data_IF_169330552903
#
_entry.id   IF_169330552903
#
_cell.length_a   1.000
_cell.length_b   1.000
_cell.length_c   1.000
_cell.angle_alpha   90.00
_cell.angle_beta   90.00
_cell.angle_gamma   90.00
#
_symmetry.space_group_name_H-M   'P 1'
#
loop_
_entity.id
_entity.type
_entity.pdbx_description
1 polymer ?
#
# COMPACT_ATOMS: atom_id res chain seq x y z
N UNK A 1 5.70 -34.73 -4.78
CA UNK A 1 6.73 -34.22 -5.72
C UNK A 1 7.36 -32.38 -4.83
N UNK A 2 8.05 -33.10 -3.54
CA UNK A 2 8.60 -31.94 -2.37
C UNK A 2 9.69 -31.31 -3.12
N UNK A 3 9.02 -29.22 -3.53
CA UNK A 3 10.53 -29.12 -3.88
C UNK A 3 10.89 -28.64 -2.49
N UNK A 4 12.01 -29.01 -2.00
CA UNK A 4 12.70 -28.54 -0.83
C UNK A 4 13.29 -26.93 -1.82
N UNK A 5 12.35 -25.96 -1.04
CA UNK A 5 13.04 -25.04 -1.56
C UNK A 5 14.50 -24.14 -0.52
N UNK A 6 15.60 -24.65 -1.32
CA UNK A 6 16.97 -24.51 -1.32
C UNK A 6 17.01 -23.15 -1.38
N UNK A 7 18.15 -22.17 -0.85
CA UNK A 7 18.32 -20.90 -1.31
C UNK A 7 18.64 -20.72 -2.61
N UNK A 8 17.84 -19.37 -3.46
CA UNK A 8 18.25 -19.27 -5.11
C UNK A 8 19.13 -18.09 -4.45
N UNK A 9 20.25 -17.93 -5.06
CA UNK A 9 20.58 -16.93 -5.67
C UNK A 9 20.23 -15.78 -6.40
N UNK A 10 19.34 -14.73 -6.69
CA UNK A 10 19.33 -14.18 -7.78
C UNK A 10 19.99 -12.83 -8.20
N UNK A 11 20.75 -12.50 -9.31
CA UNK A 11 22.04 -11.61 -9.50
C UNK A 11 20.78 -10.13 -9.69
N UNK A 12 21.40 -9.32 -8.66
CA UNK A 12 20.50 -7.97 -8.44
C UNK A 12 20.40 -7.35 -9.55
N UNK A 13 21.40 -7.41 -10.79
CA UNK A 13 21.12 -6.57 -11.70
C UNK A 13 20.44 -6.93 -13.44
N UNK A 14 19.80 -8.56 -12.78
CA UNK A 14 18.89 -8.88 -13.39
C UNK A 14 17.71 -8.74 -12.65
N UNK A 15 17.07 -7.75 -11.83
CA UNK A 15 15.97 -8.14 -10.97
C UNK A 15 15.31 -6.96 -10.80
N UNK A 16 14.00 -6.94 -10.73
CA UNK A 16 13.01 -5.29 -10.86
C UNK A 16 12.88 -5.56 -9.01
N UNK A 17 12.40 -4.08 -8.44
CA UNK A 17 12.50 -4.26 -6.69
C UNK A 17 10.98 -3.61 -7.24
N UNK A 18 10.04 -4.42 -6.45
CA UNK A 18 9.05 -3.76 -6.49
C UNK A 18 8.44 -3.32 -4.96
N UNK A 19 7.86 -2.40 -4.63
CA UNK A 19 7.59 -1.58 -3.78
C UNK A 19 5.79 -2.26 -3.66
N UNK A 20 5.72 -2.54 -2.63
CA UNK A 20 3.77 -3.07 -2.21
C UNK A 20 3.32 -1.85 -0.86
N UNK A 21 2.52 -0.89 -0.82
CA UNK A 21 1.69 -0.19 -0.35
C UNK A 21 0.40 -0.32 -0.46
N UNK A 22 -0.13 -0.46 0.90
CA UNK A 22 -1.40 -0.59 1.18
C UNK A 22 -1.74 1.34 1.27
N UNK A 23 -3.30 1.46 1.31
CA UNK A 23 -3.78 2.10 1.39
C UNK A 23 -3.43 3.07 2.68
N UNK A 24 -3.86 4.57 3.14
CA UNK A 24 -3.84 4.99 4.41
C UNK A 24 -5.15 4.86 5.10
N UNK A 25 -5.84 4.65 6.52
CA UNK A 25 -7.25 5.15 6.96
C UNK A 25 -8.05 5.42 6.10
N UNK A 26 -8.59 4.75 5.42
CA UNK A 26 -10.05 5.28 4.94
C UNK A 26 -11.04 5.07 6.06
N UNK A 27 -12.67 6.49 5.33
CA UNK A 27 -13.66 6.03 6.28
C UNK A 27 -14.08 4.96 6.65
N UNK A 28 -13.85 3.57 5.16
CA UNK A 28 -14.56 2.63 5.30
C UNK A 28 -13.73 1.73 6.35
N UNK A 29 -12.77 1.83 6.90
CA UNK A 29 -11.91 1.22 7.65
C UNK A 29 -12.31 1.50 9.19
N UNK A 30 -12.86 2.76 9.83
CA UNK A 30 -13.37 3.36 10.77
C UNK A 30 -14.67 2.95 10.82
N UNK A 31 -15.54 2.79 10.30
CA UNK A 31 -17.24 2.49 10.14
C UNK A 31 -17.05 0.70 9.97
N UNK A 32 -15.75 0.42 9.40
CA UNK A 32 -16.09 -1.54 9.68
C UNK A 32 -15.58 -1.67 10.49
N UNK A 33 -14.35 -0.88 11.47
CA UNK A 33 -14.13 -1.38 13.08
C UNK A 33 -15.08 -1.10 13.61
N UNK A 34 -16.10 -0.47 13.45
CA UNK A 34 -17.20 0.11 14.89
C UNK A 34 -18.33 -0.81 14.39
N UNK A 35 -18.48 -1.57 12.82
CA UNK A 35 -19.81 -2.37 12.65
C UNK A 35 -19.04 -2.95 11.57
N UNK A 36 -18.41 -4.55 11.74
CA UNK A 36 -18.22 -5.56 10.61
C UNK A 36 -19.07 -5.45 9.18
N UNK A 37 -20.30 -5.61 9.38
CA UNK A 37 -21.38 -5.01 8.23
C UNK A 37 -21.15 -3.95 7.00
N UNK A 38 -20.67 -2.87 7.79
CA UNK A 38 -20.08 -1.54 7.38
C UNK A 38 -19.57 -1.15 5.68
N UNK A 39 -18.61 -3.10 5.39
CA UNK A 39 -17.49 -2.92 4.96
C UNK A 39 -18.18 -3.32 3.60
N UNK A 40 -19.74 -4.15 3.73
CA UNK A 40 -20.63 -4.44 2.28
C UNK A 40 -21.15 -2.94 2.38
N UNK A 41 -21.70 -2.15 2.90
CA UNK A 41 -22.22 -0.76 2.36
C UNK A 41 -21.50 -0.39 1.22
N UNK A 42 -22.37 -0.20 0.08
CA UNK A 42 -22.23 0.55 -1.27
C UNK A 42 -21.72 2.01 -1.12
N UNK A 43 -22.38 2.65 0.01
CA UNK A 43 -21.58 4.26 0.11
C UNK A 43 -20.29 3.92 0.74
N UNK A 44 -19.69 2.94 1.28
CA UNK A 44 -18.15 2.57 1.96
C UNK A 44 -17.55 1.85 0.72
N UNK A 45 -18.02 1.95 -0.48
CA UNK A 45 -17.00 1.32 -1.22
C UNK A 45 -15.80 2.32 -1.80
N UNK A 46 -16.14 3.07 -2.11
CA UNK A 46 -14.88 3.92 -2.74
C UNK A 46 -14.68 5.19 -1.51
N UNK A 47 -14.59 5.00 -0.23
CA UNK A 47 -14.51 5.84 0.51
C UNK A 47 -13.08 6.50 0.64
N UNK A 48 -13.11 7.99 0.55
CA UNK A 48 -11.76 8.81 0.87
C UNK A 48 -11.14 8.55 2.08
N UNK A 49 -10.05 8.90 2.39
CA UNK A 49 -9.05 8.91 3.22
C UNK A 49 -9.62 9.20 4.56
N UNK A 50 -9.17 9.66 6.09
CA UNK A 50 -9.64 10.16 6.62
C UNK A 50 -8.52 11.35 7.18
N UNK A 51 -8.66 12.18 8.00
CA UNK A 51 -7.74 13.19 7.91
C UNK A 51 -6.32 12.48 9.29
N UNK A 52 -6.55 11.44 9.19
CA UNK A 52 -5.40 10.87 9.57
C UNK A 52 -4.89 9.84 8.76
N UNK A 53 -5.61 9.50 7.85
CA UNK A 53 -5.23 9.03 6.51
C UNK A 53 -4.31 9.63 5.99
N UNK A 54 -4.29 10.62 5.76
CA UNK A 54 -3.50 11.90 5.30
C UNK A 54 -2.44 12.22 5.51
N UNK A 55 -2.52 12.47 6.91
CA UNK A 55 -1.94 11.89 7.84
C UNK A 55 -0.12 11.51 7.45
N UNK A 56 -1.17 9.77 7.51
CA UNK A 56 0.02 8.61 7.15
C UNK A 56 0.77 8.37 6.06
N UNK A 57 -0.13 9.39 4.83
CA UNK A 57 0.34 9.36 3.31
C UNK A 57 1.64 10.23 3.55
N UNK A 58 1.52 11.79 4.53
CA UNK A 58 2.53 12.53 4.90
C UNK A 58 3.67 11.96 5.32
N UNK A 59 3.50 11.23 6.02
CA UNK A 59 4.48 11.04 7.14
C UNK A 59 5.39 9.33 5.97
N UNK A 60 4.90 8.89 5.11
CA UNK A 60 5.38 7.79 4.70
C UNK A 60 6.11 8.60 3.60
N UNK A 61 5.42 9.65 3.07
CA UNK A 61 5.82 10.60 1.60
C UNK A 61 7.63 10.94 2.09
N UNK A 62 7.50 11.68 3.67
CA UNK A 62 8.68 12.22 3.91
C UNK A 62 9.91 11.28 4.36
N UNK A 63 9.51 10.24 4.67
CA UNK A 63 10.40 9.14 4.89
C UNK A 63 10.92 8.56 3.17
N UNK A 64 10.08 8.78 2.40
CA UNK A 64 10.54 8.01 0.81
C UNK A 64 11.25 9.18 0.21
N UNK A 65 11.18 10.30 0.72
CA UNK A 65 12.07 11.33 -0.13
C UNK A 65 13.41 11.17 0.46
N UNK A 66 13.78 11.16 2.18
CA UNK A 66 14.49 11.12 2.89
C UNK A 66 15.59 10.24 2.28
N UNK A 67 14.91 8.98 2.47
CA UNK A 67 15.99 7.70 1.92
C UNK A 67 16.62 7.91 -0.05
N UNK A 68 16.02 8.97 -0.63
CA UNK A 68 16.07 9.41 -2.08
C UNK A 68 15.70 7.95 -2.74
N UNK A 69 14.45 7.15 -2.15
CA UNK A 69 13.72 6.21 -3.24
C UNK A 69 12.64 6.83 -3.99
N UNK A 70 12.24 8.04 -3.49
CA UNK A 70 11.55 8.99 -5.07
C UNK A 70 12.10 9.06 -6.34
N UNK A 71 13.31 9.18 -6.38
CA UNK A 71 14.02 9.40 -7.73
C UNK A 71 14.47 8.07 -8.21
N UNK A 72 13.72 6.73 -7.48
CA UNK A 72 14.71 5.71 -8.40
C UNK A 72 13.07 4.80 -8.58
N UNK A 73 11.99 5.59 -8.75
CA UNK A 73 10.53 4.88 -8.89
C UNK A 73 10.57 5.13 -10.31
N UNK A 74 10.28 3.89 -11.17
CA UNK A 74 10.43 4.57 -12.26
C UNK A 74 8.78 3.99 -13.01
N UNK A 75 8.04 3.68 -11.94
CA UNK A 75 6.41 3.46 -12.88
C UNK A 75 5.45 3.24 -11.10
N UNK A 76 4.72 4.14 -10.99
CA UNK A 76 3.58 4.00 -10.53
C UNK A 76 2.64 3.48 -10.86
N UNK A 77 1.76 2.19 -10.22
CA UNK A 77 0.58 1.81 -9.91
C UNK A 77 -0.50 1.61 -9.37
N UNK A 78 -1.66 2.11 -9.55
CA UNK A 78 -2.62 2.91 -8.27
C UNK A 78 -3.99 2.61 -8.74
N UNK A 79 -4.46 1.10 -7.70
CA UNK A 79 -6.03 1.24 -7.73
C UNK A 79 -6.81 1.97 -8.27
N UNK A 80 -8.02 2.55 -8.85
CA UNK A 80 -8.70 3.13 -9.17
C UNK A 80 -9.72 3.81 -8.57
N UNK A 81 -9.85 3.33 -7.11
CA UNK A 81 -10.42 3.84 -6.08
C UNK A 81 -9.48 4.98 -5.30
N UNK A 82 -10.28 6.03 -4.24
CA UNK A 82 -10.24 7.26 -3.37
C UNK A 82 -8.95 6.17 -2.34
#
# INVERSE_FOLDING_TARGET
MDTTAGPSLYPLHHSKTIHLVRHAQGVHNVEGEKNHDAYLSDDLFDANLTPLGWKQVENLQKHVKAIGLSGKIELVVVSPLL
#
